data_IF_728916358754
#
_entry.id   IF_728916358754
#
_cell.length_a   1.000
_cell.length_b   1.000
_cell.length_c   1.000
_cell.angle_alpha   90.00
_cell.angle_beta   90.00
_cell.angle_gamma   90.00
#
_symmetry.space_group_name_H-M   'P 1'
#
loop_
_entity.id
_entity.type
_entity.pdbx_description
1 polymer ?
#
# COMPACT_ATOMS: atom_id res chain seq x y z
N UNK A 1 13.00 5.48 0.63
CA UNK A 1 11.89 4.37 1.07
C UNK A 1 11.02 4.71 2.52
N UNK A 2 11.61 4.95 3.65
CA UNK A 2 10.55 5.07 5.01
C UNK A 2 9.45 5.92 4.45
N UNK A 3 10.67 7.58 4.22
CA UNK A 3 9.38 8.80 4.15
C UNK A 3 8.29 8.55 2.61
N UNK A 4 8.36 7.56 2.21
CA UNK A 4 6.99 6.88 0.96
C UNK A 4 6.51 5.85 1.59
N UNK A 5 6.70 5.43 2.49
CA UNK A 5 5.87 4.56 3.56
C UNK A 5 5.01 5.33 4.21
N UNK A 6 5.88 6.10 5.01
CA UNK A 6 4.90 6.86 5.90
C UNK A 6 3.69 7.86 5.50
N UNK A 7 4.07 8.27 4.01
CA UNK A 7 3.16 8.86 3.37
C UNK A 7 2.03 8.42 3.16
N UNK A 8 2.27 7.26 2.49
CA UNK A 8 1.15 6.01 2.14
C UNK A 8 0.71 5.45 3.59
N UNK A 9 1.45 5.57 4.68
CA UNK A 9 0.41 5.01 6.12
C UNK A 9 -0.61 6.46 5.87
N UNK A 10 0.19 7.42 6.35
CA UNK A 10 -1.04 8.55 6.11
C UNK A 10 -1.83 8.58 5.23
N UNK A 11 -1.87 8.11 3.95
CA UNK A 11 -2.90 7.89 2.75
C UNK A 11 -3.68 7.19 3.45
N UNK A 12 -3.47 5.79 3.67
CA UNK A 12 -4.52 4.81 3.86
C UNK A 12 -5.37 5.19 4.85
N UNK A 13 -4.32 5.70 6.38
CA UNK A 13 -5.09 5.82 7.18
C UNK A 13 -6.98 7.03 7.17
N UNK A 14 -6.18 8.32 6.40
CA UNK A 14 -6.70 9.20 5.53
C UNK A 14 -8.30 8.72 4.72
N UNK A 15 -7.52 7.36 4.10
CA UNK A 15 -8.88 6.49 2.98
C UNK A 15 -9.94 6.07 4.73
N UNK A 16 -9.62 5.91 5.66
CA UNK A 16 -9.78 4.92 5.83
C UNK A 16 -11.33 5.58 6.74
N UNK A 17 -11.22 7.38 7.11
CA UNK A 17 -11.54 8.16 8.03
C UNK A 17 -12.31 9.22 7.22
N UNK A 18 -11.37 10.08 6.04
CA UNK A 18 -12.09 11.21 5.46
C UNK A 18 -12.90 11.27 4.45
N UNK A 19 -13.37 9.94 3.92
CA UNK A 19 -14.19 9.91 2.96
C UNK A 19 -15.28 9.94 3.80
N UNK A 20 -15.86 9.15 4.98
CA UNK A 20 -16.91 9.46 5.47
C UNK A 20 -17.17 10.51 6.23
N UNK A 21 -16.20 11.71 6.62
CA UNK A 21 -16.22 12.70 7.29
C UNK A 21 -16.73 14.30 5.80
N UNK A 22 -15.97 14.05 5.20
CA UNK A 22 -15.94 14.83 3.48
C UNK A 22 -15.81 14.52 2.54
N UNK A 23 -17.03 12.94 2.71
CA UNK A 23 -17.04 12.98 1.21
C UNK A 23 -16.18 12.71 0.14
N UNK A 24 -16.68 13.64 -1.13
CA UNK A 24 -15.74 13.01 -2.41
C UNK A 24 -14.58 14.24 -2.06
N UNK A 25 -14.57 15.39 -0.91
CA UNK A 25 -13.39 15.97 -0.67
C UNK A 25 -12.09 15.29 0.19
N UNK A 26 -12.89 14.80 0.66
CA UNK A 26 -12.20 13.52 1.36
C UNK A 26 -11.49 12.86 1.18
N UNK A 27 -11.76 12.02 0.16
CA UNK A 27 -11.57 11.25 -0.77
C UNK A 27 -10.24 11.54 -1.66
N UNK A 28 -10.46 12.59 -2.51
CA UNK A 28 -9.58 12.89 -3.27
C UNK A 28 -8.44 13.34 -2.66
N UNK A 29 -8.43 14.26 -1.15
CA UNK A 29 -7.14 14.71 -0.01
C UNK A 29 -6.08 13.52 0.21
N UNK A 30 -7.16 12.35 0.33
CA UNK A 30 -6.32 11.09 0.42
C UNK A 30 -5.76 10.44 -0.25
N UNK A 31 -6.15 10.72 -1.71
CA UNK A 31 -5.80 9.94 -2.58
C UNK A 31 -4.26 10.73 -3.01
N UNK A 32 -4.66 12.17 -3.08
CA UNK A 32 -3.33 13.21 -3.25
C UNK A 32 -2.12 13.41 -2.23
N UNK A 33 -2.28 12.43 -1.17
CA UNK A 33 -1.36 11.86 -0.34
C UNK A 33 -1.09 10.85 -0.61
N UNK A 34 -2.06 9.47 -0.74
CA UNK A 34 -1.55 8.40 -1.09
C UNK A 34 -0.39 8.45 -2.20
N UNK A 35 -0.52 8.75 -3.42
CA UNK A 35 -0.22 8.62 -4.41
C UNK A 35 1.50 9.17 -4.79
N UNK A 36 1.01 10.45 -4.50
CA UNK A 36 2.89 10.39 -4.09
C UNK A 36 3.74 9.66 -2.83
N UNK A 37 3.09 9.46 -1.80
CA UNK A 37 3.58 8.50 -0.98
C UNK A 37 4.17 7.19 -1.79
N UNK A 38 3.27 6.84 -2.66
CA UNK A 38 3.40 5.04 -3.29
C UNK A 38 4.24 5.87 -4.15
N UNK A 39 4.84 6.65 -5.12
CA UNK A 39 5.68 6.62 -6.35
C UNK A 39 7.32 7.05 -5.80
N UNK A 40 7.36 8.08 -4.16
CA UNK A 40 8.05 7.81 -3.78
C UNK A 40 8.76 6.52 -2.90
N UNK A 41 8.07 5.72 -2.35
CA UNK A 41 8.42 4.74 -2.30
C UNK A 41 8.78 3.67 -3.34
N UNK A 42 8.21 3.89 -4.27
CA UNK A 42 8.75 2.40 -5.24
C UNK A 42 9.69 3.19 -6.26
N UNK A 43 10.31 4.86 -6.23
CA UNK A 43 11.40 4.95 -6.70
C UNK A 43 12.50 4.37 -5.87
N UNK A 44 12.25 4.89 -4.47
CA UNK A 44 13.26 4.39 -3.67
C UNK A 44 14.10 3.04 -3.54
N UNK A 45 12.38 2.56 -3.48
CA UNK A 45 12.59 0.92 -3.50
C UNK A 45 13.55 0.45 -4.47
N UNK A 46 12.89 1.02 -5.67
CA UNK A 46 14.12 0.46 -6.69
C UNK A 46 15.44 0.75 -6.90
N UNK A 47 15.75 1.80 -6.44
CA UNK A 47 17.19 2.29 -6.48
C UNK A 47 17.86 1.81 -5.49
N UNK A 48 17.54 1.28 -4.46
CA UNK A 48 18.07 0.69 -2.92
C UNK A 48 18.26 -0.64 -3.91
N UNK A 49 17.33 -1.60 -4.38
CA UNK A 49 17.77 -2.64 -5.00
C UNK A 49 18.78 -2.84 -5.75
N UNK A 50 18.59 -1.87 -6.96
CA UNK A 50 19.48 -1.91 -7.95
C UNK A 50 20.73 -1.35 -7.72
N UNK A 51 21.11 -0.74 -6.19
CA UNK A 51 22.60 0.39 -6.13
C UNK A 51 23.58 -0.69 -6.05
N UNK A 52 23.51 -2.20 -5.90
CA UNK A 52 25.18 -2.90 -5.78
C UNK A 52 24.74 -3.91 -6.87
N UNK A 53 23.90 -3.97 -7.60
CA UNK A 53 23.76 -5.16 -8.72
C UNK A 53 24.80 -4.63 -10.08
N UNK A 54 25.81 -5.72 -10.17
CA UNK A 54 26.43 -5.81 -11.31
C UNK A 54 25.59 -5.89 -12.69
N UNK A 55 25.96 -5.38 -13.78
CA UNK A 55 25.48 -4.66 -14.75
C UNK A 55 25.53 -5.89 -15.46
N UNK A 56 25.73 -7.18 -15.85
CA UNK A 56 25.18 -8.36 -16.37
C UNK A 56 24.34 -8.74 -15.59
N UNK A 57 23.75 -8.22 -14.49
CA UNK A 57 22.68 -9.18 -13.95
C UNK A 57 21.28 -8.19 -13.75
N UNK A 58 21.73 -6.75 -14.16
CA UNK A 58 20.71 -5.79 -13.58
C UNK A 58 19.40 -6.43 -14.37
N UNK A 59 19.43 -6.82 -15.56
CA UNK A 59 18.03 -7.50 -16.36
C UNK A 59 17.56 -8.35 -15.93
N UNK A 60 18.16 -9.51 -15.01
CA UNK A 60 17.72 -10.66 -14.62
C UNK A 60 16.61 -9.73 -13.27
N UNK A 61 17.61 -9.19 -12.41
CA UNK A 61 16.51 -8.53 -11.18
C UNK A 61 15.88 -7.41 -11.14
N UNK A 62 15.88 -6.88 -12.87
CA UNK A 62 14.84 -5.70 -12.65
C UNK A 62 13.46 -6.48 -13.15
N UNK A 63 13.89 -7.71 -13.61
CA UNK A 63 12.57 -8.62 -13.81
C UNK A 63 12.61 -9.34 -12.86
N UNK A 64 13.15 -10.09 -12.08
CA UNK A 64 12.42 -10.10 -11.08
C UNK A 64 12.02 -9.40 -10.18
N UNK A 65 12.08 -7.98 -9.97
CA UNK A 65 11.46 -7.25 -9.23
C UNK A 65 10.38 -6.24 -9.68
N UNK A 66 10.31 -6.34 -11.22
CA UNK A 66 8.64 -6.13 -11.86
C UNK A 66 7.72 -7.28 -11.27
N UNK A 67 8.49 -8.81 -11.77
CA UNK A 67 7.52 -9.56 -11.32
C UNK A 67 6.97 -9.86 -10.20
N UNK A 68 7.91 -9.71 -9.32
CA UNK A 68 7.17 -9.55 -7.78
C UNK A 68 6.18 -8.21 -7.38
N UNK A 69 6.42 -7.48 -8.11
CA UNK A 69 5.89 -6.54 -7.96
C UNK A 69 4.16 -6.63 -8.42
N UNK A 70 4.13 -7.45 -9.50
CA UNK A 70 3.26 -7.77 -10.67
C UNK A 70 2.05 -8.86 -9.62
N UNK A 71 3.00 -9.50 -9.18
CA UNK A 71 2.16 -10.91 -8.18
C UNK A 71 1.50 -10.35 -6.78
N UNK A 72 2.26 -9.32 -6.35
CA UNK A 72 1.76 -8.28 -5.03
C UNK A 72 0.12 -7.82 -5.59
N UNK A 73 0.60 -6.78 -6.72
CA UNK A 73 -0.57 -6.29 -7.27
C UNK A 73 -1.75 -7.10 -7.64
N UNK A 74 -1.44 -8.19 -7.99
CA UNK A 74 -2.79 -9.45 -8.43
C UNK A 74 -3.33 -9.68 -7.04
N UNK A 75 -2.33 -10.28 -6.13
CA UNK A 75 -2.74 -11.40 -4.86
C UNK A 75 -3.36 -9.99 -3.94
N UNK A 76 -2.77 -9.02 -3.64
CA UNK A 76 -3.30 -7.65 -3.07
C UNK A 76 -4.39 -7.18 -3.87
N UNK A 77 -4.80 -7.21 -4.74
CA UNK A 77 -6.41 -6.53 -5.55
C UNK A 77 -7.11 -8.21 -5.13
N UNK A 78 -7.01 -9.17 -5.21
CA UNK A 78 -7.52 -10.60 -4.80
C UNK A 78 -7.96 -10.46 -3.33
N UNK A 79 -6.90 -10.16 -2.37
CA UNK A 79 -7.10 -10.03 -1.10
C UNK A 79 -8.29 -9.37 -0.63
N UNK A 80 -7.88 -7.78 -0.82
CA UNK A 80 -8.13 -6.32 -0.98
C UNK A 80 -9.89 -6.56 -1.25
N UNK A 81 -10.09 -6.85 -2.32
CA UNK A 81 -11.66 -7.42 -3.00
C UNK A 81 -12.40 -8.38 -1.99
N UNK A 82 -11.53 -9.62 -1.32
CA UNK A 82 -11.94 -9.98 -0.29
C UNK A 82 -12.33 -9.94 0.64
N UNK A 83 -11.51 -8.92 1.59
CA UNK A 83 -11.61 -8.15 2.75
C UNK A 83 -12.85 -6.81 2.46
N UNK A 84 -13.20 -6.17 1.16
CA UNK A 84 -14.21 -5.62 1.29
C UNK A 84 -15.61 -6.19 0.78
N UNK A 85 -15.53 -7.92 0.51
CA UNK A 85 -16.96 -8.60 0.41
C UNK A 85 -17.50 -8.97 1.75
N UNK A 86 -16.30 -9.17 2.50
CA UNK A 86 -16.53 -9.92 3.57
C UNK A 86 -17.23 -9.17 4.64
N UNK A 87 -16.20 -7.12 4.53
CA UNK A 87 -16.76 -6.35 5.22
C UNK A 87 -18.34 -5.78 5.27
N UNK A 88 -18.99 -5.81 4.21
CA UNK A 88 -19.90 -5.53 3.45
C UNK A 88 -21.15 -6.06 4.28
N UNK A 89 -20.37 -7.71 3.96
CA UNK A 89 -21.75 -8.71 4.18
C UNK A 89 -22.78 -8.98 3.81
N UNK A 90 -22.77 -8.81 2.36
CA UNK A 90 -23.81 -9.19 1.80
C UNK A 90 -23.49 -9.65 0.97
N UNK A 91 -23.98 -10.84 0.00
CA UNK A 91 -24.55 -11.75 -1.51
C UNK A 91 -24.66 -10.69 -2.21
N UNK A 92 -25.55 -9.44 -2.17
CA UNK A 92 -25.72 -8.87 -3.40
C UNK A 92 -25.16 -7.71 -2.76
N UNK A 93 -24.00 -7.46 -3.36
CA UNK A 93 -23.68 -6.06 -3.35
C UNK A 93 -24.51 -4.23 -3.81
N UNK A 94 -24.90 -5.19 -5.10
CA UNK A 94 -25.74 -4.04 -5.71
C UNK A 94 -27.17 -3.74 -5.01
N UNK A 95 -27.41 -3.91 -4.44
CA UNK A 95 -28.44 -4.01 -3.29
C UNK A 95 -28.23 -3.50 -1.58
N UNK A 96 -26.45 -3.33 -1.36
CA UNK A 96 -26.06 -3.08 -0.24
C UNK A 96 -26.38 -1.70 0.05
N UNK A 97 -26.81 -1.58 1.26
CA UNK A 97 -27.15 0.00 2.19
C UNK A 97 -25.68 0.89 1.80
N UNK A 98 -25.83 2.32 1.37
CA UNK A 98 -24.31 2.97 1.24
C UNK A 98 -23.50 2.72 2.47
N UNK A 99 -24.01 2.63 3.38
CA UNK A 99 -23.36 2.61 5.21
C UNK A 99 -22.71 1.28 4.74
N UNK A 100 -23.05 0.46 4.34
CA UNK A 100 -22.59 -1.55 4.55
C UNK A 100 -21.38 -1.26 3.72
N UNK A 101 -21.30 -0.33 2.13
CA UNK A 101 -20.21 -0.02 1.60
C UNK A 101 -19.12 0.69 2.18
N UNK A 102 -19.57 1.99 2.84
CA UNK A 102 -18.80 2.90 3.08
C UNK A 102 -17.64 2.02 4.58
N UNK A 103 -18.45 1.11 5.13
CA UNK A 103 -17.65 0.51 6.62
C UNK A 103 -17.26 -0.70 5.53
N UNK A 104 -17.15 -1.18 4.39
CA UNK A 104 -16.65 -2.07 3.47
C UNK A 104 -15.02 -1.60 2.96
N UNK A 105 -15.34 0.39 2.71
CA UNK A 105 -14.32 0.55 2.29
C UNK A 105 -13.29 0.70 3.01
N UNK A 106 -13.95 1.37 4.55
CA UNK A 106 -12.84 1.74 5.84
C UNK A 106 -12.27 0.85 6.46
N UNK A 107 -12.69 -0.66 5.77
CA UNK A 107 -12.25 -1.85 6.64
C UNK A 107 -10.77 -2.02 5.56
N UNK A 108 -11.27 -1.82 4.11
CA UNK A 108 -9.68 -2.28 3.19
C UNK A 108 -9.29 -1.64 3.52
N UNK A 109 -8.91 -0.19 3.44
CA UNK A 109 -8.02 0.85 3.73
C UNK A 109 -7.21 0.55 4.99
N UNK A 110 -8.56 0.30 6.24
CA UNK A 110 -7.79 0.00 7.56
C UNK A 110 -6.82 -1.15 7.89
N UNK A 111 -6.93 -2.07 6.79
CA UNK A 111 -6.20 -3.59 6.83
C UNK A 111 -5.01 -2.85 5.22
N UNK A 112 -5.20 -2.32 4.90
CA UNK A 112 -4.14 -1.65 3.85
C UNK A 112 -3.08 -1.05 4.38
N UNK A 113 -3.27 0.25 5.61
CA UNK A 113 -2.33 1.04 6.71
C UNK A 113 -1.82 -0.28 7.47
N UNK A 114 -2.14 -0.88 7.61
CA UNK A 114 -2.18 -2.18 8.61
C UNK A 114 -0.71 -2.67 7.92
N UNK A 115 -0.72 -3.49 6.42
CA UNK A 115 0.00 -3.92 6.05
C UNK A 115 1.06 -2.99 5.37
N UNK A 116 0.91 -1.72 5.27
CA UNK A 116 2.04 -0.99 5.10
C UNK A 116 3.26 -0.66 6.33
N UNK A 117 2.28 -0.31 7.67
CA UNK A 117 3.28 -0.24 8.78
C UNK A 117 4.09 -1.50 9.21
N UNK A 118 3.46 -2.51 8.55
CA UNK A 118 3.89 -3.92 8.57
C UNK A 118 5.43 -3.77 7.46
N UNK A 119 5.74 -2.91 6.51
CA UNK A 119 6.59 -2.95 5.67
C UNK A 119 7.36 -1.15 6.08
N UNK A 120 6.93 -0.70 7.02
CA UNK A 120 7.64 0.48 7.47
C UNK A 120 8.48 -0.13 8.37
N UNK A 121 7.95 -1.35 9.11
CA UNK A 121 9.06 -1.52 10.43
C UNK A 121 9.72 -2.82 10.15
N UNK A 122 9.95 -3.54 8.76
CA UNK A 122 10.62 -4.05 8.24
C UNK A 122 11.98 -3.15 7.47
N UNK A 123 11.48 -1.76 6.79
CA UNK A 123 12.47 -1.69 6.15
C UNK A 123 13.41 -0.76 7.05
N UNK A 124 12.65 -0.39 8.61
CA UNK A 124 13.51 0.29 9.79
C UNK A 124 14.46 -1.06 10.06
N UNK A 125 13.76 -1.82 10.44
CA UNK A 125 14.53 -3.21 10.64
C UNK A 125 15.50 -3.43 10.10
N UNK A 126 15.29 -3.55 8.55
CA UNK A 126 16.84 -3.61 7.78
C UNK A 126 18.31 -2.79 7.96
N UNK A 127 17.23 -1.38 8.07
CA UNK A 127 18.58 -0.72 7.76
C UNK A 127 19.42 -0.21 9.39
N UNK A 128 18.54 -0.76 10.47
CA UNK A 128 19.46 -1.12 11.45
C UNK A 128 20.47 -2.13 11.74
N UNK A 129 20.37 -3.09 10.88
CA UNK A 129 20.76 -4.54 10.45
C UNK A 129 22.29 -3.89 9.89
N UNK A 130 22.04 -3.19 8.34
CA UNK A 130 23.07 -2.62 8.02
C UNK A 130 23.99 -1.82 8.72
N UNK A 131 23.79 -0.79 9.62
CA UNK A 131 24.17 -0.07 10.45
C UNK A 131 24.76 -0.61 11.54
N UNK A 132 24.49 -1.79 12.20
CA UNK A 132 25.65 -2.57 13.09
C UNK A 132 26.75 -3.47 12.44
N UNK A 133 26.31 -3.31 11.21
CA UNK A 133 27.22 -4.67 10.40
C UNK A 133 28.48 -3.66 9.62
N UNK A 134 28.48 -2.41 9.81
CA UNK A 134 29.59 -1.26 8.83
C UNK A 134 30.45 -0.80 10.49
#
# INVERSE_FOLDING_TARGET
VVAGLALMVAGCAALTALPGLFGVAGYAAAIAVLTPGYQLFQAANNTAVMADVDRSERGVVSGMLSLSRNLGLVTGTAVMGAVFAFAVGTSDIAAAAPAAVARGMAMTFAVAAGLVVVAVAIAVASGRRERCSA
#
